data_IF_758902104558
#
_entry.id   IF_758902104558
#
_cell.length_a   1.000
_cell.length_b   1.000
_cell.length_c   1.000
_cell.angle_alpha   90.00
_cell.angle_beta   90.00
_cell.angle_gamma   90.00
#
_symmetry.space_group_name_H-M   'P 1'
#
loop_
_entity.id
_entity.type
_entity.pdbx_description
1 polymer ?
#
# COMPACT_ATOMS: atom_id res chain seq x y z
N UNK A 1 27.67 4.06 2.60
CA UNK A 1 26.66 3.72 1.30
C UNK A 1 25.23 4.54 0.98
N UNK A 2 25.19 5.09 -0.20
CA UNK A 2 24.19 6.22 -0.37
C UNK A 2 23.08 5.41 -0.85
N UNK A 3 21.98 5.40 -0.58
CA UNK A 3 20.68 4.99 -1.06
C UNK A 3 19.49 5.66 -1.45
N UNK A 4 18.96 5.65 -2.54
CA UNK A 4 17.62 6.52 -3.23
C UNK A 4 16.80 5.48 -2.78
N UNK A 5 15.68 5.74 -2.02
CA UNK A 5 14.27 4.91 -1.62
C UNK A 5 13.24 5.51 -2.54
N UNK A 6 12.95 5.48 -3.33
CA UNK A 6 11.60 6.37 -4.24
C UNK A 6 10.28 5.36 -3.56
N UNK A 7 9.32 6.20 -3.50
CA UNK A 7 8.08 5.63 -2.51
C UNK A 7 8.29 5.25 -1.26
N UNK A 8 9.68 6.09 -0.69
CA UNK A 8 9.98 5.78 1.01
C UNK A 8 9.07 6.00 2.14
N UNK A 9 7.81 6.93 1.80
CA UNK A 9 7.03 7.14 3.13
C UNK A 9 6.37 5.95 2.72
N UNK A 10 5.85 5.13 2.17
CA UNK A 10 5.23 3.93 1.59
C UNK A 10 5.60 3.37 2.81
N UNK A 11 4.19 2.00 2.93
CA UNK A 11 4.60 0.61 3.31
C UNK A 11 5.94 0.07 3.94
N UNK A 12 6.70 -0.58 2.87
CA UNK A 12 7.53 -1.13 2.70
C UNK A 12 8.87 -0.17 2.93
N UNK A 13 8.30 0.82 2.22
CA UNK A 13 9.55 2.08 2.04
C UNK A 13 9.90 2.54 2.88
N UNK A 14 9.07 2.73 3.74
CA UNK A 14 9.96 3.47 5.26
C UNK A 14 10.23 2.49 6.19
N UNK A 15 9.66 1.23 6.57
CA UNK A 15 10.86 0.42 6.99
C UNK A 15 11.99 0.08 6.57
N UNK A 16 12.48 0.00 5.04
CA UNK A 16 13.38 0.04 4.45
C UNK A 16 14.52 1.16 4.81
N UNK A 17 13.82 2.34 4.94
CA UNK A 17 14.51 3.88 5.27
C UNK A 17 14.81 3.68 6.73
N UNK A 18 14.18 3.61 7.56
CA UNK A 18 14.83 2.67 9.17
C UNK A 18 15.43 2.02 9.13
N UNK A 19 15.64 1.26 8.29
CA UNK A 19 16.78 -0.13 8.59
C UNK A 19 18.67 0.22 7.74
N UNK A 20 18.16 0.69 6.73
CA UNK A 20 19.49 1.30 6.09
C UNK A 20 19.67 2.31 6.79
N UNK A 21 19.11 3.54 7.56
CA UNK A 21 19.90 4.71 8.01
C UNK A 21 20.72 3.79 9.80
N UNK A 22 19.79 2.49 10.27
CA UNK A 22 20.00 2.29 11.52
C UNK A 22 21.46 1.10 10.66
N UNK A 23 21.85 0.77 9.63
CA UNK A 23 22.96 0.28 9.38
C UNK A 23 24.00 0.96 8.89
N UNK A 24 24.06 2.72 9.19
CA UNK A 24 24.50 3.81 8.94
C UNK A 24 24.76 4.56 7.52
N UNK A 25 23.82 3.99 6.64
CA UNK A 25 23.67 4.19 5.37
C UNK A 25 22.89 5.66 5.29
N UNK A 26 23.39 6.62 4.62
CA UNK A 26 22.77 7.88 3.76
C UNK A 26 21.56 7.20 3.02
N UNK A 27 20.51 7.64 3.50
CA UNK A 27 19.49 7.71 3.04
C UNK A 27 18.52 8.81 2.46
N UNK A 28 18.43 8.82 1.17
CA UNK A 28 17.40 9.23 0.41
C UNK A 28 16.35 9.01 0.26
N UNK A 29 15.32 9.36 1.25
CA UNK A 29 13.97 9.27 0.80
C UNK A 29 12.78 10.01 -0.18
N UNK A 30 12.38 9.46 -1.43
CA UNK A 30 11.95 10.12 -2.14
C UNK A 30 9.89 9.64 -2.38
N UNK A 31 9.43 10.76 -1.94
CA UNK A 31 8.05 10.45 -2.23
C UNK A 31 6.97 11.58 -2.79
N UNK A 32 5.96 11.31 -3.35
CA UNK A 32 4.96 12.07 -3.30
C UNK A 32 3.87 12.01 -2.70
N UNK A 33 3.99 11.47 -2.06
CA UNK A 33 2.95 11.32 -1.21
C UNK A 33 1.21 10.85 -1.63
N UNK A 34 1.26 10.53 -2.77
CA UNK A 34 -0.27 10.16 -3.08
C UNK A 34 -0.94 8.82 -2.48
N UNK A 35 -0.07 8.03 -1.75
CA UNK A 35 -0.23 6.61 -1.11
C UNK A 35 0.70 6.81 0.12
N UNK A 36 1.43 7.49 0.32
CA UNK A 36 2.50 7.53 1.25
C UNK A 36 1.96 8.00 2.35
N UNK A 37 2.60 8.65 3.94
CA UNK A 37 2.33 9.09 4.64
C UNK A 37 3.68 9.79 5.29
N UNK A 38 3.66 11.41 5.95
CA UNK A 38 4.96 12.24 6.64
C UNK A 38 5.10 11.43 7.87
N UNK A 39 3.90 10.76 8.24
CA UNK A 39 3.99 10.01 9.71
C UNK A 39 4.85 8.65 9.52
N UNK A 40 5.32 8.03 8.75
CA UNK A 40 5.81 6.53 8.48
C UNK A 40 7.24 7.37 8.64
N UNK A 41 7.47 8.16 8.07
CA UNK A 41 9.18 8.89 8.15
C UNK A 41 9.54 9.98 9.15
N UNK A 42 8.44 10.53 9.92
CA UNK A 42 8.29 11.26 10.63
C UNK A 42 9.43 11.28 11.80
N UNK A 43 9.94 10.13 12.51
CA UNK A 43 11.09 9.10 13.32
C UNK A 43 11.94 9.05 12.41
N UNK A 44 12.54 9.21 11.56
CA UNK A 44 13.60 9.67 11.05
C UNK A 44 14.00 11.24 11.06
N UNK A 45 13.01 12.21 11.06
CA UNK A 45 13.01 13.37 10.72
C UNK A 45 14.60 14.21 11.89
N UNK A 46 15.38 14.71 11.13
CA UNK A 46 16.42 15.19 11.74
C UNK A 46 17.83 14.36 12.31
N UNK A 47 17.65 13.06 11.59
CA UNK A 47 18.63 12.34 11.35
C UNK A 47 19.94 12.68 10.45
N UNK A 48 21.00 13.22 10.36
CA UNK A 48 21.97 13.39 10.06
C UNK A 48 22.19 12.12 8.32
N UNK A 49 21.92 10.95 8.51
CA UNK A 49 22.08 10.20 7.43
C UNK A 49 20.67 9.91 6.59
N UNK A 50 19.77 10.61 7.15
CA UNK A 50 18.26 10.79 6.11
C UNK A 50 18.43 12.01 5.48
N UNK A 51 17.63 12.08 4.37
CA UNK A 51 17.28 12.88 3.85
C UNK A 51 15.69 13.03 2.86
N UNK A 52 14.75 13.97 3.92
CA UNK A 52 13.11 13.47 2.60
C UNK A 52 13.48 14.33 1.04
N UNK A 53 13.27 14.10 0.16
CA UNK A 53 12.65 14.83 -1.22
C UNK A 53 11.14 14.85 -1.61
N UNK A 54 10.47 15.45 -1.59
CA UNK A 54 9.28 15.36 -2.48
C UNK A 54 9.53 15.49 -3.46
N UNK A 55 9.18 14.48 -4.21
CA UNK A 55 9.07 14.21 -5.42
C UNK A 55 8.28 13.06 -6.49
N UNK A 56 7.84 13.38 -7.75
CA UNK A 56 7.10 12.49 -8.30
C UNK A 56 8.17 12.18 -9.33
N UNK A 57 8.65 10.42 -9.42
CA UNK A 57 9.19 9.98 -10.23
C UNK A 57 8.99 9.79 -11.47
N UNK A 58 8.09 10.14 -11.91
CA UNK A 58 7.56 10.15 -13.40
C UNK A 58 7.86 11.65 -14.34
N UNK A 59 8.27 12.81 -13.37
CA UNK A 59 9.38 13.74 -13.86
C UNK A 59 10.92 13.41 -13.95
N UNK A 60 12.04 13.98 -14.36
CA UNK A 60 12.90 14.20 -14.50
C UNK A 60 14.07 14.01 -13.00
N UNK A 61 14.85 13.46 -12.22
CA UNK A 61 14.99 13.17 -11.17
C UNK A 61 16.77 13.37 -11.22
N UNK A 62 16.94 14.76 -10.26
CA UNK A 62 18.50 14.81 -10.19
C UNK A 62 18.68 15.14 -8.86
N UNK A 63 19.67 14.57 -8.64
CA UNK A 63 19.89 14.31 -7.27
C UNK A 63 21.80 14.65 -7.15
N UNK A 64 22.26 15.37 -6.36
CA UNK A 64 23.15 15.38 -6.57
C UNK A 64 24.62 15.08 -5.74
N UNK A 65 25.76 14.41 -6.24
CA UNK A 65 26.43 13.43 -5.94
C UNK A 65 26.38 12.12 -6.40
N UNK A 66 26.86 11.30 -5.52
CA UNK A 66 27.26 9.69 -5.92
C UNK A 66 26.26 9.05 -4.90
N UNK A 67 25.17 8.22 -5.79
CA UNK A 67 24.52 7.05 -5.08
C UNK A 67 24.94 6.03 -5.39
N UNK A 68 24.92 4.96 -4.66
CA UNK A 68 25.76 3.60 -5.09
C UNK A 68 24.22 2.49 -5.29
N UNK A 69 23.19 3.02 -4.42
CA UNK A 69 21.88 1.68 -4.68
C UNK A 69 20.56 2.96 -4.71
N UNK A 70 19.52 2.05 -5.45
CA UNK A 70 18.45 2.97 -6.12
C UNK A 70 17.05 1.31 -6.06
N UNK A 71 16.72 2.15 -4.73
CA UNK A 71 15.39 1.06 -4.67
C UNK A 71 14.01 1.17 -5.07
N UNK A 72 13.58 1.22 -6.15
CA UNK A 72 12.45 1.58 -6.70
C UNK A 72 11.16 0.95 -6.43
N UNK A 73 10.44 1.66 -5.40
CA UNK A 73 9.41 1.30 -4.54
C UNK A 73 8.31 1.94 -4.35
N UNK A 74 8.25 3.51 -5.71
CA UNK A 74 7.18 4.52 -5.95
C UNK A 74 6.34 3.72 -6.35
N UNK A 75 4.91 2.95 -6.10
CA UNK A 75 4.10 2.84 -6.88
C UNK A 75 2.82 2.73 -5.73
N UNK A 76 1.19 2.98 -6.12
CA UNK A 76 0.12 2.42 -5.94
C UNK A 76 -0.41 1.06 -6.09
N UNK A 77 -0.12 0.67 -5.37
CA UNK A 77 -0.13 -0.79 -4.77
C UNK A 77 -1.13 -1.67 -4.43
N UNK A 78 -2.41 -0.78 -3.66
CA UNK A 78 -3.64 -1.46 -3.09
C UNK A 78 -4.90 -1.13 -4.46
N UNK A 79 -5.44 -2.28 -4.78
CA UNK A 79 -6.60 -2.42 -5.53
C UNK A 79 -7.39 -1.59 -5.47
N UNK A 80 -7.74 -0.49 -4.28
CA UNK A 80 -8.58 0.51 -4.03
C UNK A 80 -7.66 1.55 -4.93
N UNK A 81 -6.16 1.76 -4.76
CA UNK A 81 -5.70 3.18 -4.85
C UNK A 81 -5.70 3.35 -6.69
N UNK A 82 -4.87 1.71 -7.10
CA UNK A 82 -4.61 2.01 -8.41
C UNK A 82 -5.84 2.25 -9.49
N UNK A 83 -6.83 1.65 -9.36
CA UNK A 83 -8.07 1.99 -9.88
C UNK A 83 -8.53 3.29 -9.70
N UNK A 84 -8.13 4.12 -8.58
CA UNK A 84 -8.58 4.99 -8.02
C UNK A 84 -7.27 5.83 -9.13
N UNK A 85 -6.34 5.70 -9.33
CA UNK A 85 -5.38 6.30 -9.93
C UNK A 85 -4.63 5.79 -11.03
N UNK A 86 -5.28 5.04 -12.10
CA UNK A 86 -4.95 4.09 -13.13
C UNK A 86 -3.94 4.61 -14.05
N UNK A 87 -3.75 5.58 -14.55
CA UNK A 87 -2.98 6.43 -15.10
C UNK A 87 -1.74 6.61 -14.82
N UNK A 88 -1.67 7.41 -13.16
CA UNK A 88 -0.77 7.25 -12.31
C UNK A 88 0.20 6.21 -12.43
N UNK A 89 -0.52 4.98 -12.09
CA UNK A 89 0.14 3.69 -11.88
C UNK A 89 0.75 3.33 -13.02
N UNK A 90 0.25 3.65 -14.42
CA UNK A 90 0.46 2.81 -15.73
C UNK A 90 1.83 3.88 -15.71
N UNK A 91 2.01 5.39 -15.42
CA UNK A 91 3.37 6.34 -15.87
C UNK A 91 3.91 6.10 -14.77
N UNK A 92 3.96 5.91 -13.28
CA UNK A 92 5.14 5.55 -12.62
C UNK A 92 6.11 4.16 -12.36
N UNK A 93 5.13 2.79 -13.22
CA UNK A 93 5.92 1.92 -13.65
C UNK A 93 6.20 2.03 -15.22
N UNK A 94 5.84 2.72 -15.97
CA UNK A 94 6.58 2.81 -17.52
C UNK A 94 7.80 4.34 -17.06
N UNK A 95 7.28 5.66 -16.78
CA UNK A 95 8.20 6.71 -16.92
C UNK A 95 8.90 6.62 -15.55
N UNK A 96 8.16 6.23 -14.44
CA UNK A 96 8.81 6.54 -13.35
C UNK A 96 9.92 5.35 -13.18
N UNK A 97 10.18 4.10 -13.92
CA UNK A 97 10.86 2.93 -13.50
C UNK A 97 11.94 3.66 -14.96
N UNK A 98 11.29 3.97 -16.00
CA UNK A 98 12.47 4.43 -16.78
C UNK A 98 13.42 5.59 -16.38
N UNK A 99 13.24 6.51 -15.79
CA UNK A 99 13.91 8.20 -15.18
C UNK A 99 14.69 7.20 -14.07
N UNK A 100 14.29 5.92 -13.33
CA UNK A 100 15.27 5.75 -11.60
C UNK A 100 16.35 5.10 -12.76
N UNK A 101 15.75 3.73 -13.49
CA UNK A 101 17.17 2.99 -13.97
C UNK A 101 18.12 4.50 -14.91
N UNK A 102 17.23 5.06 -15.42
CA UNK A 102 18.22 6.39 -16.60
C UNK A 102 19.30 6.84 -15.12
N UNK A 103 18.69 7.41 -13.88
CA UNK A 103 19.39 7.73 -13.03
C UNK A 103 20.19 6.68 -12.73
N UNK A 104 20.34 5.46 -12.25
CA UNK A 104 21.05 3.93 -12.29
C UNK A 104 21.91 3.99 -12.86
N UNK A 105 21.74 4.06 -14.03
CA UNK A 105 22.92 4.06 -15.19
C UNK A 105 23.95 5.46 -15.36
N UNK A 106 23.73 6.62 -14.96
CA UNK A 106 24.39 7.84 -14.88
C UNK A 106 24.91 7.90 -13.30
N UNK A 107 24.73 7.18 -12.24
CA UNK A 107 25.28 6.95 -11.15
C UNK A 107 26.09 6.01 -10.89
N UNK A 108 25.78 4.99 -12.31
CA UNK A 108 26.45 3.67 -11.50
C UNK A 108 26.47 2.85 -10.45
N UNK A 109 24.78 3.17 -10.60
CA UNK A 109 24.16 2.83 -9.12
C UNK A 109 23.77 1.00 -9.25
N UNK A 110 23.82 0.11 -8.21
CA UNK A 110 22.57 -1.07 -8.19
C UNK A 110 21.63 -0.35 -8.33
N UNK A 111 20.23 -1.30 -8.99
CA UNK A 111 19.30 -1.19 -8.84
C UNK A 111 18.37 -1.88 -8.60
N UNK A 112 17.49 -1.22 -7.82
CA UNK A 112 16.48 -2.71 -7.25
C UNK A 112 15.06 -2.16 -7.38
N UNK A 113 13.94 -3.42 -8.22
CA UNK A 113 12.85 -3.50 -8.72
C UNK A 113 12.21 -3.61 -7.53
N UNK A 114 10.54 -3.18 -7.25
CA UNK A 114 10.13 -3.62 -6.06
C UNK A 114 8.83 -4.23 -6.93
N UNK A 115 9.39 -5.22 -7.76
CA UNK A 115 7.86 -5.79 -8.37
C UNK A 115 7.09 -6.51 -7.88
N UNK A 116 6.24 -7.61 -8.53
CA UNK A 116 4.85 -8.21 -7.48
C UNK A 116 4.79 -9.61 -7.95
N UNK A 117 3.66 -10.04 -6.89
CA UNK A 117 3.25 -11.24 -7.29
C UNK A 117 2.15 -11.64 -8.20
N UNK A 118 1.64 -9.90 -8.40
CA UNK A 118 0.52 -10.30 -9.93
C UNK A 118 1.05 -9.88 -10.83
N UNK A 119 2.32 -9.67 -11.07
CA UNK A 119 2.87 -10.27 -12.42
C UNK A 119 2.53 -11.97 -13.03
N UNK A 120 2.14 -12.87 -11.96
CA UNK A 120 1.84 -13.95 -12.38
C UNK A 120 0.27 -14.29 -12.75
N UNK A 121 -0.59 -12.96 -12.21
CA UNK A 121 -2.73 -12.93 -12.66
C UNK A 121 -2.98 -13.83 -12.25
N UNK A 122 -4.27 -14.57 -12.70
CA UNK A 122 -4.52 -15.68 -12.27
C UNK A 122 -4.01 -16.59 -12.69
N UNK A 123 -2.42 -17.21 -11.77
CA UNK A 123 -2.18 -18.59 -12.00
C UNK A 123 -2.76 -19.81 -12.24
N UNK A 124 -2.12 -20.23 -13.59
CA UNK A 124 -2.81 -21.91 -13.75
C UNK A 124 -1.60 -22.96 -13.66
N UNK A 125 -0.42 -22.64 -12.19
CA UNK A 125 0.59 -23.37 -11.82
C UNK A 125 0.28 -23.14 -10.23
N UNK A 126 0.79 -24.00 -9.36
CA UNK A 126 0.64 -23.99 -8.16
C UNK A 126 1.80 -24.56 -7.26
N UNK A 127 2.82 -24.54 -6.55
CA UNK A 127 3.00 -22.71 -6.10
C UNK A 127 3.59 -22.29 -7.85
N UNK A 128 3.83 -20.65 -7.14
CA UNK A 128 4.16 -19.55 -8.14
C UNK A 128 5.91 -20.05 -8.03
N UNK A 129 6.26 -19.80 -9.64
CA UNK A 129 7.80 -20.33 -9.56
C UNK A 129 8.21 -18.98 -10.18
N UNK A 130 9.00 -18.19 -10.59
CA UNK A 130 10.32 -17.32 -10.57
C UNK A 130 10.05 -17.73 -12.36
N UNK A 131 9.94 -19.08 -12.77
CA UNK A 131 9.92 -19.57 -14.32
C UNK A 131 8.63 -19.00 -15.04
N UNK A 132 7.78 -18.90 -14.19
CA UNK A 132 6.56 -19.11 -14.79
C UNK A 132 5.71 -17.83 -15.26
N UNK A 133 5.39 -17.50 -16.75
CA UNK A 133 5.32 -16.00 -17.32
C UNK A 133 3.98 -15.22 -16.95
N UNK A 134 3.19 -16.12 -15.91
CA UNK A 134 1.75 -15.21 -15.76
C UNK A 134 0.99 -15.32 -16.63
N UNK A 135 -0.99 -15.29 -16.42
CA UNK A 135 -2.08 -15.07 -16.82
C UNK A 135 -2.15 -14.49 -16.71
N UNK A 136 -2.35 -12.76 -17.39
CA UNK A 136 -2.83 -11.71 -17.12
C UNK A 136 -3.68 -11.07 -17.79
N UNK A 137 -4.93 -10.29 -17.40
CA UNK A 137 -5.75 -10.28 -18.48
C UNK A 137 -5.33 -8.51 -18.80
N UNK A 138 -4.39 -7.98 -19.68
CA UNK A 138 -3.68 -6.80 -19.80
C UNK A 138 -5.28 -5.77 -20.16
N UNK A 139 -6.32 -5.55 -20.62
CA UNK A 139 -7.72 -4.72 -20.92
C UNK A 139 -8.24 -5.19 -19.85
N UNK A 140 -8.38 -5.81 -18.26
CA UNK A 140 -9.09 -5.87 -17.35
C UNK A 140 -8.53 -4.55 -16.47
N UNK A 141 -9.57 -4.44 -15.75
CA UNK A 141 -9.66 -3.49 -14.64
C UNK A 141 -8.52 -3.12 -14.27
N UNK A 142 -7.92 -4.57 -13.35
CA UNK A 142 -6.27 -4.99 -13.19
C UNK A 142 -5.54 -4.65 -13.32
N UNK A 143 -5.52 -4.89 -15.14
CA UNK A 143 -4.39 -4.67 -15.87
C UNK A 143 -3.35 -3.66 -15.59
N UNK A 144 -3.94 -2.48 -15.39
CA UNK A 144 -3.21 -0.88 -15.01
C UNK A 144 -2.43 -1.21 -14.31
N UNK A 145 -2.13 -1.82 -13.08
CA UNK A 145 -1.09 -2.57 -12.32
C UNK A 145 -0.31 -3.69 -12.38
N UNK A 146 -0.87 -4.62 -13.06
CA UNK A 146 -0.38 -5.46 -13.38
C UNK A 146 0.58 -5.33 -14.94
N UNK A 147 0.38 -4.84 -15.69
CA UNK A 147 0.99 -4.70 -16.95
C UNK A 147 1.92 -3.62 -17.03
N UNK A 148 1.59 -2.71 -15.62
CA UNK A 148 2.98 -1.46 -15.76
C UNK A 148 4.02 -2.28 -14.81
N UNK A 149 3.65 -3.37 -14.03
CA UNK A 149 4.81 -4.27 -13.66
C UNK A 149 5.79 -4.96 -14.48
N UNK A 150 4.68 -5.86 -14.96
CA UNK A 150 5.55 -6.83 -16.60
C UNK A 150 6.29 -5.64 -17.00
N UNK A 151 6.02 -4.29 -17.52
CA UNK A 151 7.12 -3.52 -18.13
C UNK A 151 8.02 -2.75 -17.27
N UNK A 152 7.69 -3.10 -15.90
CA UNK A 152 8.91 -2.53 -15.08
C UNK A 152 9.95 -3.60 -15.31
N UNK A 153 9.84 -5.05 -15.11
CA UNK A 153 10.43 -5.69 -14.69
C UNK A 153 11.10 -6.15 -16.68
N UNK A 154 10.42 -5.71 -17.95
CA UNK A 154 11.31 -6.00 -18.71
C UNK A 154 11.82 -4.83 -19.39
N UNK A 155 11.44 -3.20 -18.95
CA UNK A 155 12.18 -2.27 -18.83
C UNK A 155 13.84 -2.63 -18.04
N UNK A 156 13.66 -3.15 -16.79
CA UNK A 156 14.68 -3.23 -16.21
C UNK A 156 15.97 -4.19 -16.38
N UNK A 157 15.39 -5.90 -16.61
CA UNK A 157 16.08 -6.41 -17.66
C UNK A 157 16.92 -6.10 -19.26
N UNK A 158 16.11 -4.70 -19.61
CA UNK A 158 16.58 -4.37 -20.85
C UNK A 158 17.82 -3.51 -20.48
N UNK A 159 17.70 -2.84 -19.36
CA UNK A 159 18.78 -2.35 -18.80
C UNK A 159 19.96 -2.77 -18.73
N UNK A 160 19.55 -3.99 -17.72
CA UNK A 160 20.82 -5.06 -17.41
C UNK A 160 21.49 -5.26 -18.85
N UNK A 161 20.61 -6.18 -19.52
CA UNK A 161 21.49 -6.83 -20.87
C UNK A 161 22.19 -5.71 -22.23
N UNK A 162 21.40 -4.51 -22.27
CA UNK A 162 22.44 -3.69 -22.32
C UNK A 162 23.66 -2.32 -21.94
N UNK A 163 23.03 -2.34 -20.83
CA UNK A 163 24.13 -1.42 -19.99
C UNK A 163 24.76 -1.60 -18.96
N UNK A 164 24.54 -3.34 -18.74
CA UNK A 164 25.29 -4.13 -17.77
C UNK A 164 25.12 -3.38 -16.25
N UNK A 165 24.45 -2.41 -16.14
CA UNK A 165 23.40 -2.38 -14.71
C UNK A 165 23.61 -3.60 -13.68
N UNK A 166 23.84 -3.31 -12.98
CA UNK A 166 23.51 -4.38 -11.96
C UNK A 166 22.20 -3.79 -10.84
N UNK A 167 20.66 -4.85 -11.34
CA UNK A 167 19.86 -5.28 -11.56
C UNK A 167 19.04 -5.93 -10.47
N UNK A 168 18.39 -5.64 -9.28
CA UNK A 168 17.76 -7.00 -8.62
C UNK A 168 16.00 -6.46 -8.90
N UNK A 169 15.42 -7.95 -8.69
CA UNK A 169 14.18 -7.70 -8.63
C UNK A 169 13.54 -8.45 -7.61
N UNK A 170 12.42 -8.32 -7.14
CA UNK A 170 12.00 -8.53 -5.67
C UNK A 170 10.50 -9.03 -6.40
N UNK A 171 9.82 -9.79 -6.72
CA UNK A 171 8.56 -10.41 -6.76
C UNK A 171 7.92 -10.55 -5.05
N UNK A 172 7.65 -9.79 -4.99
CA UNK A 172 7.04 -9.11 -3.41
C UNK A 172 5.57 -10.22 -3.36
N UNK A 173 5.53 -11.29 -2.58
CA UNK A 173 3.90 -11.67 -2.13
C UNK A 173 3.86 -10.48 -1.08
N UNK A 174 2.29 -11.06 -0.72
CA UNK A 174 1.11 -10.48 -0.11
C UNK A 174 2.02 -10.18 1.62
N UNK A 175 2.30 -9.11 2.09
CA UNK A 175 2.67 -8.57 3.26
C UNK A 175 2.08 -7.89 3.69
N UNK A 176 2.31 -7.87 5.49
CA UNK A 176 1.39 -7.21 6.72
C UNK A 176 2.54 -6.64 7.56
N UNK A 177 1.97 -5.62 8.39
CA UNK A 177 2.83 -5.14 9.07
C UNK A 177 2.57 -3.41 9.65
N UNK A 178 3.28 -3.05 10.38
CA UNK A 178 2.54 -1.61 10.88
C UNK A 178 2.89 -0.46 9.88
N UNK A 179 2.41 0.27 9.98
CA UNK A 179 2.49 1.64 8.47
C UNK A 179 1.56 1.02 7.98
N UNK A 180 0.87 0.00 7.60
CA UNK A 180 -0.54 -0.23 6.37
C UNK A 180 -1.20 0.42 6.81
N UNK A 181 -1.95 1.15 5.47
CA UNK A 181 -2.93 2.03 5.82
C UNK A 181 -4.56 1.12 6.03
N UNK A 182 -5.33 1.15 6.60
CA UNK A 182 -6.56 1.16 7.79
C UNK A 182 -7.84 0.88 5.87
N UNK A 183 -7.91 1.68 5.30
CA UNK A 183 -8.80 1.91 4.17
C UNK A 183 -7.97 1.57 2.71
N UNK A 184 -6.79 0.36 2.78
CA UNK A 184 -6.33 0.76 1.35
C UNK A 184 -6.69 -0.74 0.06
N UNK A 185 -8.31 -1.39 1.25
CA UNK A 185 -8.90 -2.34 0.75
C UNK A 185 -8.52 -3.59 0.60
N UNK A 186 -7.08 -4.16 1.38
CA UNK A 186 -6.47 -5.29 1.80
C UNK A 186 -6.76 -6.16 3.03
N UNK A 187 -7.41 -6.80 2.91
CA UNK A 187 -8.01 -8.19 4.07
C UNK A 187 -7.21 -7.40 5.53
N UNK A 188 -5.96 -8.03 5.73
CA UNK A 188 -5.70 -7.56 6.86
C UNK A 188 -5.73 -6.55 7.27
N UNK A 189 -5.66 -5.33 6.59
CA UNK A 189 -6.12 -3.80 7.69
C UNK A 189 -7.32 -3.69 7.93
N UNK A 190 -8.35 -4.22 6.61
CA UNK A 190 -10.07 -4.56 6.90
C UNK A 190 -10.14 -5.42 7.79
N UNK A 191 -9.83 -6.45 8.65
CA UNK A 191 -10.30 -7.31 9.25
C UNK A 191 -9.30 -6.83 11.24
N UNK A 192 -8.36 -6.15 10.74
CA UNK A 192 -8.30 -5.50 12.22
C UNK A 192 -8.74 -4.24 12.03
N UNK A 193 -9.39 -3.94 11.23
CA UNK A 193 -10.12 -2.38 11.37
C UNK A 193 -11.39 -2.55 11.91
N UNK A 194 -12.53 -3.42 11.65
CA UNK A 194 -13.42 -4.63 11.89
C UNK A 194 -13.68 -4.55 13.30
N UNK A 195 -12.33 -5.82 13.45
CA UNK A 195 -12.24 -6.30 14.61
C UNK A 195 -12.29 -4.86 15.74
N UNK A 196 -11.36 -4.34 15.45
CA UNK A 196 -10.85 -3.04 17.15
C UNK A 196 -11.92 -2.43 16.73
N UNK A 197 -13.04 -2.09 15.98
CA UNK A 197 -14.20 -1.10 15.81
C UNK A 197 -15.07 -2.07 16.23
N UNK A 198 -14.98 -3.30 16.53
CA UNK A 198 -16.40 -4.38 17.03
C UNK A 198 -17.34 -4.07 15.74
N UNK A 199 -17.09 -4.24 14.83
CA UNK A 199 -17.69 -4.36 13.65
C UNK A 199 -17.86 -5.86 12.78
N UNK A 200 -18.81 -6.22 12.59
CA UNK A 200 -18.47 -7.42 11.58
C UNK A 200 -17.39 -7.72 10.63
N UNK A 201 -16.38 -9.14 10.86
CA UNK A 201 -15.59 -9.26 9.87
C UNK A 201 -16.22 -9.64 8.26
N UNK A 202 -16.42 -8.96 7.30
CA UNK A 202 -16.67 -9.59 5.91
C UNK A 202 -16.11 -10.60 5.34
N UNK A 203 -15.67 -11.36 5.16
CA UNK A 203 -15.51 -12.77 4.09
C UNK A 203 -15.99 -12.39 3.33
N UNK A 204 -15.47 -12.45 2.05
CA UNK A 204 -16.02 -12.78 0.61
C UNK A 204 -15.50 -14.16 0.36
N UNK A 205 -16.94 -14.70 -0.76
CA UNK A 205 -17.10 -16.59 -0.84
C UNK A 205 -17.41 -16.94 0.28
N UNK A 206 -16.96 -18.07 0.34
CA UNK A 206 -17.30 -19.07 1.77
C UNK A 206 -15.58 -19.32 2.69
N UNK A 207 -14.91 -18.36 2.54
CA UNK A 207 -13.47 -17.92 3.50
C UNK A 207 -12.62 -19.18 3.30
N UNK A 208 -12.79 -20.13 2.10
CA UNK A 208 -11.94 -21.71 2.15
C UNK A 208 -10.76 -20.96 1.05
N UNK A 209 -11.07 -19.89 0.50
CA UNK A 209 -9.61 -19.67 -0.24
C UNK A 209 -8.36 -19.53 0.56
N UNK A 210 -7.31 -19.54 0.43
CA UNK A 210 -6.29 -19.49 0.88
C UNK A 210 -4.94 -18.57 0.58
N UNK A 211 -4.60 -17.39 1.26
CA UNK A 211 -3.78 -16.98 1.30
C UNK A 211 -2.38 -17.01 1.63
N UNK A 212 -1.26 -16.60 1.71
CA UNK A 212 -0.15 -16.59 2.08
C UNK A 212 0.38 -15.08 2.54
N UNK A 213 0.54 -15.18 4.13
CA UNK A 213 1.20 -13.34 4.15
C UNK A 213 2.47 -13.52 4.82
N UNK A 214 3.47 -12.56 4.44
CA UNK A 214 4.59 -12.58 4.59
C UNK A 214 4.78 -11.22 5.49
N UNK A 215 5.43 -11.50 7.22
CA UNK A 215 5.60 -10.29 7.68
C UNK A 215 6.53 -9.41 7.39
N UNK A 216 6.45 -7.88 7.39
CA UNK A 216 7.47 -6.59 6.90
C UNK A 216 9.00 -6.81 7.36
N UNK A 217 9.50 -7.64 8.79
CA UNK A 217 10.32 -7.41 9.04
C UNK A 217 11.52 -8.91 7.74
N UNK A 218 10.59 -9.81 7.74
CA UNK A 218 10.82 -10.53 7.14
C UNK A 218 11.60 -10.39 5.52
N UNK A 219 9.82 -9.75 4.89
CA UNK A 219 10.27 -9.16 3.88
C UNK A 219 11.65 -7.99 3.95
N UNK A 220 11.92 -7.28 4.40
CA UNK A 220 12.51 -6.23 4.41
C UNK A 220 14.21 -7.04 4.61
N UNK A 221 14.27 -8.00 5.50
CA UNK A 221 15.52 -8.48 5.80
C UNK A 221 15.66 -9.81 4.30
N UNK A 222 14.84 -9.81 3.39
CA UNK A 222 15.14 -10.54 2.21
C UNK A 222 15.31 -9.74 1.11
N UNK A 223 14.65 -8.37 1.34
CA UNK A 223 14.92 -7.44 0.06
C UNK A 223 16.65 -7.23 0.38
N UNK A 224 16.53 -6.92 1.69
CA UNK A 224 18.34 -6.11 2.07
C UNK A 224 19.20 -7.51 1.29
N UNK A 225 18.93 -8.53 1.24
CA UNK A 225 19.37 -10.32 1.14
C UNK A 225 19.73 -9.69 -0.20
N UNK A 226 18.64 -9.37 -1.42
CA UNK A 226 18.73 -9.25 -2.38
C UNK A 226 20.20 -8.32 -2.75
N UNK A 227 19.33 -7.10 -2.37
CA UNK A 227 20.05 -6.27 -2.59
C UNK A 227 21.65 -6.60 -2.46
N UNK A 228 22.03 -7.01 -1.85
CA UNK A 228 23.57 -7.28 -1.58
C UNK A 228 24.10 -8.62 -2.36
N UNK A 229 22.83 -9.29 -2.86
CA UNK A 229 23.75 -10.42 -3.77
C UNK A 229 24.10 -10.16 -5.21
N UNK A 230 24.54 -11.21 -5.94
CA UNK A 230 25.30 -11.40 -7.24
C UNK A 230 23.67 -11.71 -8.23
N UNK A 231 22.87 -11.82 -7.61
CA UNK A 231 21.41 -12.52 -8.33
C UNK A 231 21.08 -10.93 -9.84
N UNK A 232 21.04 -11.12 -10.43
CA UNK A 232 20.40 -10.11 -11.64
C UNK A 232 19.20 -10.40 -11.97
N UNK A 233 18.16 -11.79 -11.75
CA UNK A 233 16.77 -12.46 -12.12
C UNK A 233 16.26 -12.16 -11.11
N UNK A 234 14.98 -12.22 -10.92
CA UNK A 234 13.69 -11.95 -10.06
C UNK A 234 14.10 -13.19 -9.30
N UNK A 235 13.50 -13.03 -8.32
CA UNK A 235 13.59 -13.92 -6.60
C UNK A 235 12.36 -13.06 -6.33
N UNK A 236 11.35 -14.22 -6.05
CA UNK A 236 10.35 -14.74 -5.17
C UNK A 236 10.33 -13.87 -3.53
N UNK A 237 9.78 -13.07 -3.06
CA UNK A 237 9.79 -12.48 -1.55
C UNK A 237 8.43 -12.64 -0.98
N UNK A 238 8.61 -13.75 0.00
CA UNK A 238 7.02 -13.97 0.72
C UNK A 238 7.32 -14.98 1.49
N UNK A 239 6.13 -15.74 1.97
CA UNK A 239 5.94 -16.50 2.85
C UNK A 239 5.32 -18.04 2.34
N UNK A 240 6.26 -18.74 2.14
CA UNK A 240 5.20 -20.00 1.64
C UNK A 240 3.81 -20.69 2.32
N UNK A 241 3.88 -20.27 3.61
CA UNK A 241 2.37 -21.11 4.82
C UNK A 241 1.30 -20.15 4.06
N UNK A 242 0.60 -21.03 3.86
CA UNK A 242 -0.63 -20.86 3.13
C UNK A 242 -1.77 -20.69 4.93
N UNK A 243 -2.98 -19.44 4.28
CA UNK A 243 -3.92 -19.94 5.41
C UNK A 243 -5.25 -19.48 5.01
N UNK A 244 -6.36 -19.82 5.46
CA UNK A 244 -7.86 -19.40 4.83
C UNK A 244 -8.25 -18.02 5.02
N UNK A 245 -8.69 -17.58 4.68
CA UNK A 245 -9.65 -16.14 5.26
C UNK A 245 -10.19 -16.36 6.43
N UNK A 246 -11.15 -17.81 6.37
CA UNK A 246 -11.84 -18.01 7.61
C UNK A 246 -10.97 -17.72 9.10
N UNK A 247 -9.92 -18.87 8.92
CA UNK A 247 -8.75 -19.31 9.72
C UNK A 247 -7.86 -17.67 9.96
N UNK A 248 -7.81 -17.12 9.24
CA UNK A 248 -7.13 -15.72 9.18
C UNK A 248 -8.59 -14.39 10.30
N UNK A 249 -9.50 -14.82 9.67
CA UNK A 249 -10.41 -14.02 10.74
C UNK A 249 -10.52 -14.28 11.95
N UNK A 250 -10.88 -15.80 12.31
CA UNK A 250 -10.63 -16.25 13.63
C UNK A 250 -9.78 -16.15 14.32
N UNK A 251 -8.54 -16.12 13.93
CA UNK A 251 -6.88 -15.76 14.21
C UNK A 251 -6.58 -14.14 15.07
N UNK A 252 -7.43 -12.96 13.81
CA UNK A 252 -7.50 -11.68 14.36
C UNK A 252 -8.57 -11.57 15.74
N UNK A 253 -9.89 -12.58 15.79
CA UNK A 253 -10.65 -12.34 16.54
C UNK A 253 -10.01 -12.65 18.04
N UNK A 254 -9.33 -13.38 18.27
CA UNK A 254 -8.31 -14.45 19.36
C UNK A 254 -7.45 -13.55 19.41
N UNK A 255 -6.76 -13.02 18.76
CA UNK A 255 -5.88 -11.68 19.35
C UNK A 255 -6.12 -10.33 19.53
N UNK A 256 -7.17 -10.23 19.35
CA UNK A 256 -7.84 -9.00 19.60
C UNK A 256 -8.75 -9.18 21.08
N UNK A 257 -9.14 -10.41 20.99
CA UNK A 257 -9.78 -10.81 22.31
C UNK A 257 -11.82 -9.90 21.82
N UNK A 258 -12.20 -9.90 20.75
CA UNK A 258 -12.81 -9.20 20.30
C UNK A 258 -13.94 -10.63 19.89
N UNK A 259 -15.30 -10.54 20.43
CA UNK A 259 -15.88 -11.18 20.14
C UNK A 259 -17.19 -10.58 18.95
N UNK A 260 -16.80 -10.28 18.04
CA UNK A 260 -17.62 -10.10 16.63
C UNK A 260 -17.57 -10.98 15.73
N UNK A 261 -18.93 -10.55 15.09
CA UNK A 261 -19.65 -11.73 13.97
C UNK A 261 -18.60 -11.73 12.67
N UNK A 262 -18.35 -12.89 12.09
CA UNK A 262 -18.17 -13.33 10.91
C UNK A 262 -19.20 -13.35 9.87
N UNK A 263 -19.20 -12.47 8.56
CA UNK A 263 -20.47 -12.07 7.52
C UNK A 263 -19.51 -12.57 6.27
N UNK A 264 -20.25 -13.10 5.32
CA UNK A 264 -20.58 -13.47 4.26
C UNK A 264 -21.11 -12.26 3.17
N UNK A 265 -20.06 -12.50 1.82
CA UNK A 265 -20.29 -10.98 0.93
C UNK A 265 -19.74 -12.04 -0.37
N UNK A 266 -20.57 -11.87 -1.50
CA UNK A 266 -20.02 -12.81 -2.89
C UNK A 266 -18.26 -12.39 -3.56
N UNK A 267 -17.83 -13.17 -4.02
CA UNK A 267 -16.54 -13.00 -4.16
C UNK A 267 -16.43 -11.72 -5.08
N UNK A 268 -15.51 -10.78 -5.08
CA UNK A 268 -15.15 -10.03 -6.00
C UNK A 268 -14.49 -10.46 -7.01
N UNK A 269 -14.97 -10.00 -8.54
CA UNK A 269 -14.53 -10.42 -9.54
C UNK A 269 -13.11 -10.31 -9.74
N UNK A 270 -12.05 -11.14 -10.66
CA UNK A 270 -11.11 -11.39 -11.17
C UNK A 270 -10.32 -11.27 -9.89
N UNK A 271 -10.47 -11.60 -8.64
CA UNK A 271 -9.90 -11.69 -7.24
C UNK A 271 -9.11 -13.06 -7.60
N UNK A 272 -7.80 -13.56 -7.79
CA UNK A 272 -7.01 -14.68 -7.90
C UNK A 272 -7.23 -15.88 -6.48
N UNK A 273 -7.83 -16.81 -7.22
CA UNK A 273 -8.14 -17.55 -5.75
C UNK A 273 -7.34 -18.38 -4.84
N UNK A 274 -5.75 -18.57 -5.88
CA UNK A 274 -4.68 -19.17 -4.44
C UNK A 274 -3.83 -18.49 -5.69
N UNK A 275 -3.04 -18.23 -3.99
CA UNK A 275 -1.40 -17.53 -4.47
C UNK A 275 -0.59 -18.01 -3.59
N UNK A 276 0.50 -18.75 -3.89
CA UNK A 276 1.85 -18.85 -3.23
C UNK A 276 3.55 -19.10 -3.63
N UNK A 277 4.29 -18.72 -3.09
CA UNK A 277 5.22 -18.50 -3.62
C UNK A 277 6.01 -19.42 -3.20
N UNK A 278 7.02 -19.96 -4.58
CA UNK A 278 8.06 -21.28 -4.28
C UNK A 278 9.20 -20.26 -3.96
N UNK A 279 9.92 -20.32 -2.82
CA UNK A 279 11.39 -19.45 -2.30
C UNK A 279 12.25 -20.42 -2.42
N UNK A 280 11.92 -21.45 -2.95
CA UNK A 280 13.60 -22.34 -3.08
C UNK A 280 14.73 -21.10 -3.45
N UNK A 281 14.51 -20.47 -4.38
CA UNK A 281 15.48 -19.72 -5.00
C UNK A 281 16.38 -19.15 -3.88
N UNK A 282 15.32 -17.83 -2.98
CA UNK A 282 15.58 -17.19 -2.13
C UNK A 282 16.27 -17.69 -0.77
N UNK A 283 15.96 -19.25 -0.27
CA UNK A 283 16.91 -20.19 0.00
C UNK A 283 17.96 -20.36 -0.54
N UNK A 284 18.00 -20.41 -1.46
CA UNK A 284 19.32 -21.39 -1.79
C UNK A 284 20.34 -19.75 -2.06
N UNK A 285 19.90 -19.21 -2.96
CA UNK A 285 20.68 -17.96 -3.32
C UNK A 285 20.56 -16.86 -2.27
N UNK A 286 20.11 -16.83 -1.29
CA UNK A 286 20.07 -15.58 -0.20
C UNK A 286 19.99 -15.78 1.11
N UNK A 287 20.55 -17.31 1.55
CA UNK A 287 19.80 -18.49 2.67
C UNK A 287 18.66 -17.22 3.65
N UNK A 288 17.40 -17.02 2.44
CA UNK A 288 16.46 -16.53 3.27
C UNK A 288 15.15 -17.33 3.08
N UNK A 289 14.63 -17.13 4.68
CA UNK A 289 13.01 -17.56 4.34
C UNK A 289 12.71 -16.89 5.70
N UNK A 290 11.17 -16.76 6.00
CA UNK A 290 10.36 -15.94 6.57
C UNK A 290 10.69 -16.78 8.10
N UNK A 291 10.54 -15.92 9.45
CA UNK A 291 10.90 -16.80 10.70
C UNK A 291 9.50 -16.40 11.39
N UNK A 292 9.16 -14.79 11.55
CA UNK A 292 7.56 -14.50 12.07
C UNK A 292 6.70 -15.22 11.77
N UNK A 293 6.13 -16.25 12.68
CA UNK A 293 4.86 -16.83 12.44
C UNK A 293 3.72 -15.33 12.11
N UNK A 294 2.69 -16.32 11.70
CA UNK A 294 1.22 -15.20 11.49
C UNK A 294 1.11 -14.76 12.70
N UNK A 295 0.24 -15.85 13.73
CA UNK A 295 0.07 -15.47 14.94
C UNK A 295 1.07 -14.08 16.09
N UNK A 296 2.51 -13.72 15.74
CA UNK A 296 3.16 -13.20 16.29
C UNK A 296 3.32 -11.74 15.45
N UNK A 297 3.24 -12.22 14.25
CA UNK A 297 2.94 -10.81 12.85
C UNK A 297 2.19 -9.68 13.11
N UNK A 298 0.57 -10.85 13.43
CA UNK A 298 -0.51 -10.19 13.62
C UNK A 298 -0.31 -9.25 14.76
N UNK A 299 0.18 -10.40 16.05
CA UNK A 299 -0.24 -9.22 17.39
C UNK A 299 0.85 -8.03 17.21
N UNK A 300 2.18 -8.07 16.79
CA UNK A 300 2.62 -7.12 16.25
C UNK A 300 1.92 -5.54 15.55
N UNK A 301 1.26 -6.44 14.42
CA UNK A 301 0.61 -5.14 13.65
C UNK A 301 -0.79 -4.84 14.45
N UNK A 302 -1.22 -5.93 15.08
CA UNK A 302 -2.40 -5.17 15.78
C UNK A 302 -2.37 -4.10 17.43
N UNK A 303 -0.52 -4.56 17.75
CA UNK A 303 -0.45 -3.41 18.67
C UNK A 303 0.23 -2.30 18.07
N UNK A 304 0.81 -2.17 17.07
CA UNK A 304 0.66 -1.11 16.51
C UNK A 304 -0.55 -0.04 15.96
N UNK A 305 -1.40 -0.70 15.68
CA UNK A 305 -2.58 -0.08 15.02
C UNK A 305 -3.45 0.55 15.99
N UNK A 306 -3.51 -0.70 17.88
CA UNK A 306 -4.28 0.22 18.77
C UNK A 306 -3.38 1.47 18.80
N UNK A 307 -1.67 1.81 18.96
CA UNK A 307 -1.48 2.37 19.25
C UNK A 307 -1.52 3.78 18.19
N UNK A 308 -1.47 3.74 17.01
CA UNK A 308 -1.47 4.50 15.77
C UNK A 308 -3.25 5.25 15.52
N UNK A 309 -4.27 4.38 15.81
CA UNK A 309 -5.55 4.58 15.47
C UNK A 309 -5.82 5.58 16.45
N UNK A 310 -6.17 7.06 16.54
CA UNK A 310 -7.26 7.21 17.23
C UNK A 310 -8.40 6.52 17.26
N UNK A 311 -8.69 6.15 18.41
CA UNK A 311 -9.73 5.46 18.49
C UNK A 311 -10.87 5.42 18.01
N UNK A 312 -11.88 5.24 17.05
CA UNK A 312 -13.12 5.60 16.59
C UNK A 312 -14.03 6.50 17.59
N UNK A 313 -14.04 7.45 17.40
CA UNK A 313 -14.78 8.06 19.55
C UNK A 313 -15.76 7.48 19.27
N UNK A 314 -15.90 7.14 20.65
CA UNK A 314 -16.85 6.54 21.23
C UNK A 314 -17.83 7.14 21.66
N UNK A 315 -18.07 8.05 21.54
CA UNK A 315 -18.81 9.38 21.74
C UNK A 315 -19.65 9.72 20.18
N UNK A 316 -21.01 10.30 20.68
CA UNK A 316 -22.08 10.28 19.39
C UNK A 316 -20.93 11.06 18.27
N UNK A 317 -21.64 11.02 16.88
CA UNK A 317 -21.34 11.59 16.43
C UNK A 317 -21.20 13.12 16.38
N UNK A 318 -20.38 13.69 16.10
CA UNK A 318 -19.78 15.30 16.08
C UNK A 318 -19.40 15.88 15.15
N UNK A 319 -19.65 17.25 14.73
CA UNK A 319 -19.54 18.06 13.45
C UNK A 319 -17.96 18.26 13.67
N UNK A 320 -17.09 17.92 14.23
CA UNK A 320 -15.57 18.35 14.75
C UNK A 320 -15.31 16.96 13.89
N UNK A 321 -15.51 15.46 14.39
CA UNK A 321 -15.24 14.35 13.70
C UNK A 321 -15.97 13.74 12.67
N UNK A 322 -16.77 14.32 12.08
CA UNK A 322 -17.23 14.80 11.00
C UNK A 322 -16.04 15.47 9.44
N UNK A 323 -16.01 16.33 10.09
CA UNK A 323 -14.84 17.70 9.48
C UNK A 323 -13.71 16.66 9.50
N UNK A 324 -13.20 16.27 10.62
CA UNK A 324 -11.89 15.87 10.54
C UNK A 324 -11.66 14.56 9.85
N UNK A 325 -12.83 13.68 9.36
CA UNK A 325 -12.96 12.09 8.91
C UNK A 325 -12.51 12.78 7.13
N UNK A 326 -12.71 14.18 6.87
CA UNK A 326 -12.66 14.56 5.63
C UNK A 326 -11.36 15.14 5.19
N UNK A 327 -10.50 15.06 6.01
CA UNK A 327 -9.03 15.63 5.76
C UNK A 327 -8.54 15.08 4.74
N UNK A 328 -8.31 14.09 4.35
CA UNK A 328 -8.06 13.68 2.99
C UNK A 328 -8.65 13.64 1.93
N UNK A 329 -9.90 14.38 1.97
CA UNK A 329 -10.48 14.64 0.64
C UNK A 329 -9.87 16.19 0.28
N UNK A 330 -9.22 16.10 -0.69
CA UNK A 330 -8.15 16.73 -1.37
C UNK A 330 -8.99 16.88 -3.18
N UNK A 331 -8.80 18.21 -3.49
CA UNK A 331 -9.05 18.77 -4.78
C UNK A 331 -7.67 18.03 -5.31
N UNK A 332 -8.44 17.52 -6.31
CA UNK A 332 -7.43 16.10 -7.10
C UNK A 332 -6.51 17.39 -8.33
N UNK A 333 -6.21 18.32 -8.56
CA UNK A 333 -5.38 19.06 -9.07
C UNK A 333 -4.67 19.94 -8.57
N UNK A 334 -5.18 20.37 -7.04
CA UNK A 334 -4.29 21.46 -6.30
C UNK A 334 -3.58 20.18 -5.16
N UNK A 335 -4.26 19.56 -4.72
CA UNK A 335 -3.72 18.62 -3.82
C UNK A 335 -3.59 18.88 -2.39
N UNK A 336 -4.79 19.98 -1.81
CA UNK A 336 -4.91 20.71 -0.92
C UNK A 336 -6.11 19.89 -0.78
N UNK A 337 -6.58 19.89 0.74
CA UNK A 337 -7.50 19.42 1.41
C UNK A 337 -8.72 20.28 1.50
N UNK A 338 -10.26 19.28 1.46
CA UNK A 338 -11.27 20.58 1.10
C UNK A 338 -11.62 21.12 2.15
N UNK A 339 -10.84 20.74 3.57
CA UNK A 339 -11.02 21.22 5.09
C UNK A 339 -9.97 22.67 5.18
N UNK A 340 -8.80 22.30 4.87
CA UNK A 340 -7.74 23.48 4.67
C UNK A 340 -8.36 24.63 2.93
N UNK A 341 -8.70 24.44 2.18
CA UNK A 341 -9.17 25.07 1.39
C UNK A 341 -10.67 26.02 2.03
N UNK A 342 -11.26 25.44 2.92
CA UNK A 342 -12.12 26.10 3.90
C UNK A 342 -13.49 25.74 3.21
N UNK A 343 -13.84 25.09 2.21
CA UNK A 343 -15.11 24.54 1.38
C UNK A 343 -16.01 24.04 2.23
N UNK A 344 -15.88 23.48 3.42
CA UNK A 344 -17.32 23.14 4.34
C UNK A 344 -17.46 24.25 4.74
N UNK A 345 -19.11 24.43 4.42
CA UNK A 345 -19.60 25.80 4.75
C UNK A 345 -20.37 25.19 6.48
N UNK A 346 -21.00 24.23 5.89
CA UNK A 346 -22.23 23.79 7.10
C UNK A 346 -21.89 22.24 7.18
N UNK A 347 -22.20 21.51 8.38
CA UNK A 347 -22.34 20.03 8.98
C UNK A 347 -23.32 19.68 9.72
N UNK A 348 -24.90 18.98 9.33
CA UNK A 348 -25.96 18.84 10.40
C UNK A 348 -25.78 16.87 10.53
N UNK A 349 -26.02 16.98 11.53
CA UNK A 349 -26.11 15.38 12.02
C UNK A 349 -27.52 15.35 12.28
N UNK A 350 -27.91 14.27 11.88
CA UNK A 350 -29.83 14.26 11.86
C UNK A 350 -29.46 13.17 12.61
N UNK A 351 -30.32 13.09 13.65
CA UNK A 351 -30.85 11.37 14.39
C UNK A 351 -31.98 11.37 14.14
N UNK A 352 -32.49 9.81 13.23
CA UNK A 352 -33.61 9.00 13.29
C UNK A 352 -34.42 8.64 14.16
N UNK A 353 -35.24 9.17 14.51
CA UNK A 353 -36.42 8.74 15.58
C UNK A 353 -36.56 7.31 15.73
N UNK A 354 -35.96 6.67 15.42
CA UNK A 354 -36.34 4.67 15.42
C UNK A 354 -35.15 3.78 15.30
N UNK A 355 -33.84 4.45 15.94
CA UNK A 355 -32.85 3.86 15.72
C UNK A 355 -31.13 4.93 15.95
N UNK A 356 -30.28 4.08 16.34
CA UNK A 356 -28.94 5.12 16.91
C UNK A 356 -28.08 5.16 15.20
N UNK A 357 -29.64 5.19 14.10
CA UNK A 357 -28.63 5.52 12.66
C UNK A 357 -28.99 7.00 12.82
N UNK A 358 -27.44 7.93 12.05
CA UNK A 358 -27.50 9.11 11.84
C UNK A 358 -27.09 9.15 10.40
N UNK A 359 -28.14 10.51 9.95
CA UNK A 359 -27.82 10.74 8.70
C UNK A 359 -27.05 11.99 8.73
N UNK A 360 -26.06 12.74 7.97
CA UNK A 360 -25.09 13.62 7.54
C UNK A 360 -25.51 14.78 7.11
N UNK A 361 -25.71 15.53 6.68
CA UNK A 361 -26.00 16.68 5.59
C UNK A 361 -25.35 17.48 5.68
N UNK A 362 -24.32 17.82 4.58
CA UNK A 362 -23.02 18.69 4.65
C UNK A 362 -23.52 19.97 3.49
N UNK A 363 -23.10 20.65 3.49
CA UNK A 363 -22.77 22.20 2.61
C UNK A 363 -21.42 22.55 2.64
N UNK A 364 -21.54 22.35 1.13
CA UNK A 364 -19.95 22.93 0.62
C UNK A 364 -19.71 24.43 0.03
N UNK A 365 -19.14 24.99 0.05
CA UNK A 365 -19.27 26.11 -0.79
C UNK A 365 -18.77 26.02 -2.24
N UNK A 366 -19.04 26.51 -3.32
CA UNK A 366 -18.19 26.23 -4.69
C UNK A 366 -17.61 27.52 -5.13
N UNK A 367 -16.16 28.01 -4.84
CA UNK A 367 -15.05 28.55 -5.55
C UNK A 367 -15.12 28.07 -6.59
N UNK A 368 -14.63 28.55 -7.61
CA UNK A 368 -14.15 27.93 -9.36
C UNK A 368 -13.30 26.75 -9.08
N UNK A 369 -14.53 25.46 -8.50
CA UNK A 369 -13.30 24.43 -8.86
C UNK A 369 -13.97 23.36 -9.84
N UNK A 370 -13.11 23.32 -11.15
CA UNK A 370 -13.91 22.48 -12.08
C UNK A 370 -14.34 20.99 -11.64
N UNK A 371 -13.75 20.72 -10.48
CA UNK A 371 -13.98 19.33 -10.26
C UNK A 371 -14.51 18.78 -8.82
N UNK A 372 -15.60 20.10 -8.62
CA UNK A 372 -16.84 20.06 -7.43
C UNK A 372 -17.20 18.39 -7.62
N UNK A 373 -17.95 18.03 -8.52
CA UNK A 373 -18.67 16.85 -9.06
C UNK A 373 -17.95 15.54 -8.12
N UNK A 374 -16.38 15.81 -8.23
CA UNK A 374 -16.16 14.96 -8.16
C UNK A 374 -15.52 14.75 -6.19
N UNK A 375 -15.17 16.14 -5.68
CA UNK A 375 -14.96 16.61 -4.23
C UNK A 375 -16.55 15.78 -3.55
N UNK A 376 -17.53 16.50 -4.20
CA UNK A 376 -19.19 15.91 -3.45
C UNK A 376 -18.92 14.55 -3.57
N UNK A 377 -18.81 13.54 -4.64
CA UNK A 377 -18.87 12.39 -4.66
C UNK A 377 -18.15 11.84 -3.34
N UNK A 378 -16.92 12.59 -3.35
CA UNK A 378 -15.68 12.03 -2.71
C UNK A 378 -16.29 12.29 -0.89
N UNK A 379 -16.40 13.23 -0.91
CA UNK A 379 -16.92 13.91 0.48
C UNK A 379 -18.44 12.33 1.20
N UNK A 380 -19.08 12.49 -0.05
CA UNK A 380 -20.29 11.57 0.24
C UNK A 380 -19.96 10.11 1.09
N UNK A 381 -18.65 9.94 0.01
CA UNK A 381 -18.30 8.39 0.00
C UNK A 381 -17.56 8.29 1.23
N UNK A 382 -17.08 9.31 2.27
CA UNK A 382 -16.25 9.25 3.50
C UNK A 382 -16.77 9.48 4.27
N UNK A 383 -18.29 10.28 4.34
CA UNK A 383 -18.96 10.16 5.45
C UNK A 383 -19.94 9.18 5.31
N UNK A 384 -20.62 8.15 4.51
CA UNK A 384 -21.07 7.13 4.67
C UNK A 384 -19.97 6.13 5.56
N UNK A 385 -19.11 6.05 4.77
CA UNK A 385 -17.62 5.45 5.30
C UNK A 385 -17.52 4.97 7.30
N UNK A 386 -18.23 6.82 7.61
CA UNK A 386 -17.97 6.78 9.43
C UNK A 386 -19.00 5.59 9.70
N UNK A 387 -18.51 5.57 10.70
CA UNK A 387 -19.22 4.21 12.13
C UNK A 387 -20.72 4.86 12.30
N UNK A 388 -21.61 4.06 12.03
CA UNK A 388 -22.96 4.57 12.69
C UNK A 388 -23.66 5.67 11.66
N UNK A 389 -23.35 6.41 10.53
CA UNK A 389 -23.79 6.71 9.08
C UNK A 389 -24.38 6.52 8.32
N UNK A 390 -25.57 6.46 7.99
CA UNK A 390 -26.42 5.74 7.02
C UNK A 390 -26.68 6.15 5.92
N UNK A 391 -26.47 7.64 6.02
CA UNK A 391 -26.61 8.25 4.77
C UNK A 391 -25.69 9.61 4.44
N UNK A 392 -25.52 10.15 3.84
CA UNK A 392 -25.06 11.75 3.66
C UNK A 392 -25.15 12.05 2.14
N UNK A 393 -25.97 13.72 2.86
CA UNK A 393 -26.07 14.31 1.38
C UNK A 393 -25.50 15.31 1.50
N UNK A 394 -24.77 16.03 0.09
CA UNK A 394 -24.12 16.85 0.30
C UNK A 394 -24.50 17.92 -0.85
N UNK A 395 -24.63 19.24 -0.62
CA UNK A 395 -24.67 20.11 -1.23
C UNK A 395 -23.93 21.21 -1.39
N UNK A 396 -24.38 22.24 -2.42
CA UNK A 396 -23.50 22.83 -2.58
C UNK A 396 -24.11 24.39 -2.96
N UNK A 397 -23.85 25.38 -2.19
CA UNK A 397 -24.22 26.66 -2.63
C UNK A 397 -22.96 28.06 -2.46
#
# INVERSE_FOLDING_TARGET
MKVLITGGAGFIGSHLCEILVKKGWQVFCMDNFITGSPSNISHLQGNPNFLFIEHDVTKPIEINGGIDYILHFASPASPVDYLKFPIQTLKVGSLGTHNTLGLAKAKKAVFLLASTSEIYGDPLVHPQKEDYWGNVNSIGPRGVYDEAKRFAEALTMAYYRVYGINVKIARIFNTFGGRMRLNDGRVVPNFIYQALNNIPLTVYGDGTQTRSFCYIDDLVEGIYRLLMSDLNEPVNLGNPAEMSILEFAKLILKITGISSEITYLPLPKDDPRKRQPDISKAKQFLQWEPKIGIEDGLARTIAWFKMHMKPAGKGPLSRENVIESLRDVADPELGISIVDMGLIKDVEIIKQEKGDFVRVKMTLTTPHCPLMGYIVKSVKERIEGIPGVVGADVELV
#
